data_IF_037763099229
#
_entry.id   IF_037763099229
#
_cell.length_a   1.000
_cell.length_b   1.000
_cell.length_c   1.000
_cell.angle_alpha   90.00
_cell.angle_beta   90.00
_cell.angle_gamma   90.00
#
_symmetry.space_group_name_H-M   'P 1'
#
loop_
_entity.id
_entity.type
_entity.pdbx_description
1 polymer ?
#
# COMPACT_ATOMS: atom_id res chain seq x y z
N UNK A 1 10.08 0.85 -16.44
CA UNK A 1 11.57 1.17 -15.32
C UNK A 1 11.17 1.56 -14.35
N UNK A 2 11.45 0.78 -13.38
CA UNK A 2 10.79 0.51 -11.97
C UNK A 2 11.89 0.49 -11.08
N UNK A 3 11.18 1.27 -9.62
CA UNK A 3 12.00 1.82 -8.58
C UNK A 3 12.85 0.48 -8.38
N UNK A 4 14.29 0.72 -7.99
CA UNK A 4 15.19 -0.28 -7.38
C UNK A 4 15.58 -0.01 -6.25
N UNK A 5 14.77 -0.98 -5.54
CA UNK A 5 14.48 -1.37 -4.01
C UNK A 5 16.54 -1.07 -3.68
N UNK A 6 16.57 0.02 -3.12
CA UNK A 6 17.93 0.71 -2.60
C UNK A 6 18.42 -0.69 -2.53
N UNK A 7 19.82 -0.94 -2.89
CA UNK A 7 20.36 -2.19 -2.14
C UNK A 7 21.21 -1.43 -1.07
N UNK A 8 21.94 -0.32 -0.87
CA UNK A 8 22.35 0.22 0.15
C UNK A 8 21.84 1.77 0.93
N UNK A 9 21.50 1.67 2.13
CA UNK A 9 21.63 3.14 2.73
C UNK A 9 20.33 4.04 1.81
N UNK A 10 19.52 3.75 3.14
CA UNK A 10 18.26 5.27 3.07
C UNK A 10 16.76 4.98 3.36
N UNK A 11 16.31 4.78 4.25
CA UNK A 11 14.83 4.73 4.50
C UNK A 11 13.79 5.62 4.02
N UNK A 12 13.32 5.43 3.51
CA UNK A 12 12.28 6.98 2.67
C UNK A 12 12.39 8.22 3.28
N UNK A 13 13.05 9.36 2.52
CA UNK A 13 12.40 10.49 3.50
C UNK A 13 11.03 10.68 4.01
N UNK A 14 10.67 10.91 5.56
CA UNK A 14 9.90 10.35 6.71
C UNK A 14 8.58 11.48 5.41
N UNK A 15 6.85 11.63 5.52
CA UNK A 15 6.64 12.59 4.91
C UNK A 15 6.65 13.94 5.01
N UNK A 16 7.39 14.13 6.35
CA UNK A 16 7.48 15.39 6.85
C UNK A 16 9.14 15.94 6.21
N UNK A 17 9.67 15.25 6.14
CA UNK A 17 10.88 15.70 4.69
C UNK A 17 10.22 16.35 3.31
N UNK A 18 9.02 15.81 2.81
CA UNK A 18 8.49 16.07 1.81
C UNK A 18 7.75 17.90 1.69
N UNK A 19 7.22 17.37 2.86
CA UNK A 19 6.43 19.13 3.23
C UNK A 19 7.27 20.24 3.10
N UNK A 20 8.52 20.12 4.18
CA UNK A 20 9.73 21.01 3.68
C UNK A 20 10.57 21.09 2.50
N UNK A 21 10.29 20.54 1.58
CA UNK A 21 11.19 20.63 0.35
C UNK A 21 10.44 21.75 -0.38
N UNK A 22 10.68 22.90 0.02
CA UNK A 22 10.53 24.25 -0.99
C UNK A 22 11.13 24.08 -2.18
N UNK A 23 10.32 24.49 -3.36
CA UNK A 23 10.92 24.83 -4.81
C UNK A 23 9.88 25.66 -5.50
N UNK A 24 10.64 26.41 -6.11
CA UNK A 24 10.03 27.53 -7.02
C UNK A 24 9.54 27.11 -7.95
N UNK A 25 8.17 27.97 -8.05
CA UNK A 25 7.41 27.73 -9.84
C UNK A 25 8.17 27.21 -10.98
N UNK A 26 9.53 27.78 -11.01
CA UNK A 26 10.04 27.81 -12.29
C UNK A 26 10.90 26.03 -11.95
N UNK A 27 11.14 25.95 -10.62
CA UNK A 27 11.99 24.58 -10.84
C UNK A 27 10.80 23.31 -10.46
N UNK A 28 9.68 23.71 -10.19
CA UNK A 28 8.55 22.48 -10.40
C UNK A 28 8.27 22.42 -12.12
N UNK A 29 7.86 23.56 -12.66
CA UNK A 29 8.15 23.74 -14.26
C UNK A 29 9.17 22.85 -15.24
N UNK A 30 10.20 22.74 -14.54
CA UNK A 30 11.37 21.73 -15.34
C UNK A 30 11.44 20.65 -14.46
N UNK A 31 11.25 20.10 -13.34
CA UNK A 31 10.88 18.68 -13.06
C UNK A 31 9.65 18.05 -13.48
N UNK A 32 8.33 19.09 -13.58
CA UNK A 32 7.14 18.11 -14.61
C UNK A 32 7.85 18.08 -15.90
N UNK A 33 8.52 19.22 -16.64
CA UNK A 33 8.89 18.59 -18.10
C UNK A 33 9.66 16.99 -18.18
N UNK A 34 10.92 17.32 -17.03
CA UNK A 34 11.71 16.72 -16.83
C UNK A 34 10.83 14.89 -17.14
N UNK A 35 10.33 14.84 -15.81
CA UNK A 35 9.19 13.47 -15.60
C UNK A 35 8.71 12.95 -16.84
N UNK A 36 7.92 13.95 -17.53
CA UNK A 36 7.21 13.69 -18.68
C UNK A 36 8.23 13.52 -20.30
N UNK A 37 9.65 13.56 -20.06
CA UNK A 37 10.58 13.15 -21.27
C UNK A 37 10.84 13.84 -21.87
N UNK A 38 10.47 15.29 -21.63
CA UNK A 38 10.21 16.60 -22.67
C UNK A 38 11.90 17.18 -22.31
N UNK A 39 12.23 17.77 -23.10
CA UNK A 39 13.89 18.45 -23.46
C UNK A 39 13.51 19.68 -22.40
N UNK A 40 14.34 20.24 -21.29
CA UNK A 40 14.36 21.48 -20.56
C UNK A 40 15.44 22.16 -20.92
N UNK A 41 15.10 23.55 -21.04
CA UNK A 41 16.32 24.25 -21.03
C UNK A 41 15.89 25.19 -19.59
N UNK A 42 17.07 24.90 -18.91
CA UNK A 42 16.87 25.48 -17.45
C UNK A 42 18.26 26.45 -17.10
N UNK A 43 18.36 27.18 -16.69
CA UNK A 43 19.32 28.13 -16.13
C UNK A 43 20.36 27.49 -15.23
N UNK A 44 21.68 27.59 -15.12
CA UNK A 44 23.04 26.45 -14.12
C UNK A 44 22.56 26.59 -12.88
N UNK A 45 21.89 27.77 -12.23
CA UNK A 45 21.27 28.06 -11.01
C UNK A 45 20.34 27.18 -10.65
N UNK A 46 19.38 26.98 -11.90
CA UNK A 46 17.98 26.34 -11.51
C UNK A 46 18.39 24.74 -10.91
N UNK A 47 19.12 24.15 -12.07
CA UNK A 47 19.96 22.72 -11.94
C UNK A 47 20.27 22.66 -10.58
N UNK A 48 21.63 23.85 -10.42
CA UNK A 48 22.31 23.13 -9.09
C UNK A 48 21.20 23.58 -8.07
N UNK A 49 20.47 24.12 -7.85
CA UNK A 49 19.15 24.48 -6.60
C UNK A 49 18.88 22.98 -7.29
N UNK A 50 18.40 22.02 -7.59
CA UNK A 50 18.00 21.06 -7.29
C UNK A 50 18.52 19.93 -7.49
N UNK A 51 19.52 19.66 -7.79
CA UNK A 51 20.88 18.52 -7.24
C UNK A 51 21.18 19.16 -5.75
N UNK A 52 21.04 20.33 -5.12
CA UNK A 52 21.55 20.40 -4.11
C UNK A 52 20.76 20.03 -2.57
N UNK A 53 19.15 20.04 -3.56
CA UNK A 53 18.13 19.33 -3.00
C UNK A 53 17.94 17.59 -3.53
N UNK A 54 18.73 17.18 -3.85
CA UNK A 54 18.92 15.47 -3.97
C UNK A 54 17.59 15.37 -5.21
N UNK A 55 17.31 16.63 -6.06
CA UNK A 55 15.93 16.13 -6.81
C UNK A 55 16.52 15.80 -8.22
N UNK A 56 18.09 16.58 -8.20
CA UNK A 56 18.53 15.33 -9.82
C UNK A 56 19.81 15.26 -9.32
N UNK A 57 20.43 14.29 -9.84
CA UNK A 57 21.84 13.66 -9.91
C UNK A 57 23.05 14.69 -10.42
N UNK A 58 24.25 14.76 -10.13
CA UNK A 58 25.55 15.31 -10.51
C UNK A 58 25.38 15.90 -12.09
N UNK A 59 24.77 14.34 -12.78
CA UNK A 59 24.56 14.40 -14.56
C UNK A 59 23.41 15.19 -15.13
N UNK A 60 22.46 15.62 -14.38
CA UNK A 60 21.27 16.62 -14.00
C UNK A 60 20.25 15.85 -14.31
N UNK A 61 20.65 14.06 -14.10
CA UNK A 61 18.91 13.51 -14.02
C UNK A 61 18.13 13.37 -12.95
N UNK A 62 16.87 13.14 -13.24
CA UNK A 62 16.18 12.87 -11.68
C UNK A 62 16.52 11.87 -11.35
N UNK A 63 17.08 11.83 -9.93
CA UNK A 63 17.08 10.89 -8.86
C UNK A 63 15.78 9.98 -8.98
N UNK A 64 15.10 9.10 -7.96
CA UNK A 64 14.32 8.23 -7.33
C UNK A 64 13.54 9.45 -6.54
N UNK A 65 14.16 10.00 -5.94
CA UNK A 65 13.84 11.28 -4.74
C UNK A 65 12.77 12.22 -5.85
N UNK A 66 13.78 12.72 -7.15
CA UNK A 66 13.22 13.77 -7.77
C UNK A 66 12.45 13.63 -8.49
N UNK A 67 11.94 12.24 -9.35
CA UNK A 67 10.85 11.46 -10.02
C UNK A 67 9.32 11.65 -8.94
N UNK A 68 9.84 10.66 -7.96
CA UNK A 68 8.56 11.05 -6.78
C UNK A 68 7.89 12.41 -6.85
N UNK A 69 8.67 13.76 -6.19
CA UNK A 69 8.62 14.70 -6.07
C UNK A 69 8.09 15.55 -7.25
N UNK A 70 8.70 15.07 -8.83
CA UNK A 70 8.10 15.50 -10.04
C UNK A 70 6.79 15.11 -10.17
N UNK A 71 6.34 13.79 -9.85
CA UNK A 71 5.13 13.17 -10.11
C UNK A 71 4.01 13.75 -9.06
N UNK A 72 4.36 14.19 -8.28
CA UNK A 72 3.58 14.74 -6.88
C UNK A 72 2.88 16.42 -7.37
N UNK A 73 3.95 16.89 -8.61
CA UNK A 73 3.46 18.08 -9.19
C UNK A 73 2.71 18.05 -9.98
N UNK A 74 2.45 16.88 -11.02
CA UNK A 74 1.47 16.49 -11.63
C UNK A 74 0.05 16.42 -11.66
N UNK A 75 -0.57 16.72 -12.28
CA UNK A 75 -2.31 16.59 -12.41
C UNK A 75 -2.01 15.19 -12.23
N UNK A 76 -3.54 14.07 -11.70
CA UNK A 76 -3.99 13.04 -11.43
C UNK A 76 -3.53 11.89 -12.86
N UNK A 77 -4.39 12.99 -13.96
CA UNK A 77 -4.07 12.34 -15.64
C UNK A 77 -2.98 11.35 -15.73
N UNK A 78 -1.73 13.09 -15.44
CA UNK A 78 -0.39 12.48 -16.12
C UNK A 78 0.06 11.60 -15.13
N UNK A 79 0.02 11.61 -13.68
CA UNK A 79 0.49 10.87 -13.04
C UNK A 79 0.23 9.05 -13.07
N UNK A 80 -1.38 8.94 -13.60
CA UNK A 80 -1.46 7.36 -13.92
C UNK A 80 -0.92 7.29 -15.12
N UNK A 81 -1.02 8.33 -16.36
CA UNK A 81 -0.49 8.13 -17.45
C UNK A 81 1.42 7.63 -17.16
N UNK A 82 2.08 8.48 -16.48
CA UNK A 82 3.74 8.17 -16.32
C UNK A 82 3.47 6.67 -15.33
N UNK A 83 2.63 6.10 -14.05
CA UNK A 83 2.60 5.08 -13.82
C UNK A 83 2.17 3.78 -14.17
N UNK A 84 1.30 3.77 -15.32
CA UNK A 84 0.79 2.56 -16.25
C UNK A 84 -0.83 2.42 -15.52
N UNK A 85 -0.93 3.61 -14.77
CA UNK A 85 -2.70 3.10 -13.91
C UNK A 85 -3.50 3.18 -14.63
N UNK A 86 -4.84 2.82 -14.26
CA UNK A 86 -6.10 2.91 -15.41
C UNK A 86 -6.81 3.72 -14.93
N UNK A 87 -7.14 5.24 -15.64
CA UNK A 87 -7.91 5.61 -14.69
C UNK A 87 -9.08 6.21 -15.29
N UNK A 88 -10.56 5.96 -14.78
CA UNK A 88 -11.61 5.99 -14.45
C UNK A 88 -12.62 7.20 -14.06
N UNK A 89 -13.41 7.54 -14.56
CA UNK A 89 -14.22 8.64 -14.16
C UNK A 89 -15.66 8.14 -13.84
N UNK A 90 -16.72 8.11 -12.70
CA UNK A 90 -17.36 7.67 -12.66
C UNK A 90 -18.65 9.14 -11.60
N UNK A 91 -19.97 9.20 -12.43
CA UNK A 91 -20.59 10.13 -11.83
C UNK A 91 -21.56 9.65 -10.59
N UNK A 92 -21.42 10.01 -9.51
CA UNK A 92 -22.08 9.34 -8.44
C UNK A 92 -23.19 10.60 -7.89
N UNK A 93 -24.30 10.00 -7.44
CA UNK A 93 -25.23 11.27 -6.68
C UNK A 93 -24.55 10.84 -5.42
N UNK A 94 -24.44 12.48 -4.39
CA UNK A 94 -23.80 12.47 -2.85
C UNK A 94 -24.63 11.77 -2.02
N UNK A 95 -24.85 10.48 -2.00
CA UNK A 95 -25.57 9.34 -0.93
C UNK A 95 -24.62 9.90 0.56
N UNK A 96 -23.59 9.56 0.54
CA UNK A 96 -22.67 9.84 1.72
C UNK A 96 -21.53 10.97 1.84
N UNK A 97 -21.17 11.00 2.85
CA UNK A 97 -19.95 11.62 3.16
C UNK A 97 -18.86 11.54 2.61
N UNK A 98 -18.13 9.86 2.50
CA UNK A 98 -17.23 9.69 1.92
C UNK A 98 -17.00 9.09 1.16
N UNK A 99 -16.48 9.44 -0.24
CA UNK A 99 -16.23 9.37 -1.45
C UNK A 99 -16.10 7.90 -2.03
N UNK A 100 -15.23 6.66 -1.05
CA UNK A 100 -15.04 5.77 -0.83
C UNK A 100 -16.25 4.12 -0.72
N UNK A 101 -16.78 5.09 -0.10
CA UNK A 101 -18.21 4.20 0.32
C UNK A 101 -19.59 4.76 -0.53
N UNK A 102 -19.39 5.62 -1.52
CA UNK A 102 -20.62 5.49 -2.59
C UNK A 102 -19.95 4.77 -3.53
N UNK A 103 -18.67 4.52 -4.08
CA UNK A 103 -17.90 4.09 -4.51
C UNK A 103 -18.32 2.59 -4.38
N UNK A 104 -17.81 1.86 -3.11
CA UNK A 104 -18.14 0.46 -2.56
C UNK A 104 -18.99 0.56 -2.83
N UNK A 105 -20.52 0.99 -2.29
CA UNK A 105 -21.85 0.59 -2.62
C UNK A 105 -22.17 0.54 -4.17
N UNK A 106 -21.78 1.76 -4.64
CA UNK A 106 -21.81 1.43 -6.58
C UNK A 106 -21.50 -0.13 -7.27
N UNK A 107 -20.40 -0.38 -6.88
CA UNK A 107 -19.72 -1.61 -7.03
C UNK A 107 -20.48 -2.48 -6.71
N UNK A 108 -21.14 -2.94 -5.28
CA UNK A 108 -22.24 -3.78 -4.30
C UNK A 108 -23.31 -4.15 -5.61
N UNK A 109 -23.64 -2.82 -5.81
CA UNK A 109 -24.93 -2.75 -6.66
C UNK A 109 -24.63 -3.44 -7.93
N UNK A 110 -23.40 -3.13 -8.34
CA UNK A 110 -23.13 -4.15 -9.77
C UNK A 110 -22.71 -5.53 -9.28
N UNK A 111 -22.61 -6.11 -7.68
CA UNK A 111 -22.70 -7.26 -7.79
C UNK A 111 -21.24 -7.81 -7.32
N UNK A 112 -20.47 -6.79 -7.45
CA UNK A 112 -19.17 -6.70 -6.37
C UNK A 112 -19.33 -7.30 -4.87
N UNK A 113 -18.33 -8.17 -4.37
CA UNK A 113 -18.14 -8.07 -2.67
C UNK A 113 -17.12 -7.22 -2.51
N UNK A 114 -16.78 -6.30 -1.55
CA UNK A 114 -15.74 -5.63 -1.16
C UNK A 114 -15.48 -4.83 0.17
N UNK A 115 -14.28 -4.41 0.36
CA UNK A 115 -13.66 -3.72 1.90
C UNK A 115 -13.11 -2.51 1.39
N UNK A 116 -13.26 -1.81 2.68
CA UNK A 116 -12.50 -0.51 2.45
C UNK A 116 -11.51 -0.24 3.95
N UNK A 117 -10.28 -0.74 3.55
CA UNK A 117 -9.31 -0.82 4.14
C UNK A 117 -8.16 -0.18 4.23
N UNK A 118 -7.44 0.34 2.60
CA UNK A 118 -6.28 1.06 2.85
C UNK A 118 -4.94 -0.48 2.77
N UNK A 119 -5.13 -1.45 1.67
CA UNK A 119 -4.70 -2.35 2.00
C UNK A 119 -4.57 -3.60 3.38
N UNK A 120 -5.14 -2.85 4.30
CA UNK A 120 -5.92 -3.47 5.32
C UNK A 120 -6.02 -5.35 5.31
N UNK A 121 -6.59 -5.60 4.65
CA UNK A 121 -7.41 -6.80 4.69
C UNK A 121 -5.91 -7.83 4.22
N UNK A 122 -4.91 -7.50 3.46
CA UNK A 122 -3.63 -7.98 3.07
C UNK A 122 -2.83 -8.12 4.17
N UNK A 123 -2.76 -7.16 5.20
CA UNK A 123 -2.29 -7.01 6.60
C UNK A 123 -3.56 -8.49 7.15
N UNK A 124 -4.66 -8.71 7.35
CA UNK A 124 -5.49 -9.18 7.78
C UNK A 124 -4.79 -10.75 7.57
N UNK A 125 -4.90 -10.88 6.01
CA UNK A 125 -4.32 -12.18 5.61
C UNK A 125 -3.01 -12.72 6.07
N UNK A 126 -1.83 -11.66 6.12
CA UNK A 126 -0.61 -11.92 6.75
C UNK A 126 -0.69 -12.46 8.29
N UNK A 127 -1.95 -12.00 8.58
CA UNK A 127 -2.14 -12.31 10.54
C UNK A 127 -2.25 -13.70 10.21
N UNK A 128 -3.37 -13.69 9.87
CA UNK A 128 -4.08 -15.14 9.79
C UNK A 128 -3.16 -16.04 9.01
N UNK A 129 -2.00 -16.38 8.35
CA UNK A 129 -0.85 -16.88 8.27
C UNK A 129 0.10 -16.89 8.76
N UNK A 130 0.64 -15.66 9.91
CA UNK A 130 1.67 -16.26 11.49
C UNK A 130 0.42 -16.13 12.54
N UNK A 131 -0.26 -16.53 12.56
CA UNK A 131 -0.78 -16.45 13.75
C UNK A 131 -0.53 -17.28 14.92
N UNK A 132 0.03 -18.51 14.67
CA UNK A 132 0.69 -19.49 15.40
C UNK A 132 2.10 -19.37 15.50
N UNK A 133 2.86 -18.98 14.43
CA UNK A 133 4.08 -18.65 14.74
C UNK A 133 3.89 -17.26 15.72
N UNK A 134 3.48 -16.31 15.50
CA UNK A 134 2.99 -15.52 16.63
C UNK A 134 2.86 -15.97 17.95
N UNK A 135 2.18 -16.67 18.28
CA UNK A 135 1.58 -17.05 19.52
C UNK A 135 2.81 -17.79 20.36
N UNK A 136 3.27 -18.70 19.72
CA UNK A 136 4.75 -19.09 20.18
C UNK A 136 5.55 -18.63 20.52
N UNK A 137 5.97 -17.35 19.82
CA UNK A 137 7.01 -16.45 19.57
C UNK A 137 6.73 -15.54 21.47
N UNK A 138 5.21 -15.15 21.12
CA UNK A 138 4.69 -14.28 22.60
C UNK A 138 4.95 -15.23 23.46
N UNK A 139 4.28 -16.59 23.57
CA UNK A 139 4.68 -17.67 24.71
C UNK A 139 5.94 -17.64 25.40
N UNK A 140 7.01 -18.17 24.08
CA UNK A 140 8.26 -17.90 24.68
C UNK A 140 9.06 -16.87 25.19
N UNK A 141 8.81 -15.70 24.98
CA UNK A 141 9.75 -14.16 25.37
C UNK A 141 9.03 -13.98 26.55
N UNK A 142 7.32 -14.13 26.67
CA UNK A 142 6.99 -13.16 27.91
C UNK A 142 6.95 -14.51 28.68
N UNK A 143 6.80 -15.94 28.90
CA UNK A 143 7.03 -16.96 29.63
C UNK A 143 5.17 -16.90 29.96
N UNK A 144 4.48 -17.16 29.35
CA UNK A 144 2.76 -17.25 29.35
C UNK A 144 2.49 -17.92 28.53
N UNK A 145 1.04 -18.44 28.83
CA UNK A 145 0.39 -19.16 28.21
C UNK A 145 -0.44 -18.75 26.82
N UNK A 146 -1.00 -19.79 25.86
CA UNK A 146 -1.64 -19.12 24.73
C UNK A 146 -2.34 -18.49 24.86
N UNK A 147 -3.55 -18.39 25.51
CA UNK A 147 -4.43 -17.36 25.84
C UNK A 147 -4.12 -16.13 26.07
N UNK A 148 -3.09 -16.10 27.02
CA UNK A 148 -2.08 -15.00 27.23
C UNK A 148 -1.59 -13.99 25.70
N UNK A 149 -0.70 -15.05 25.11
CA UNK A 149 -0.05 -14.45 23.78
C UNK A 149 -0.71 -14.44 23.01
N UNK A 150 -2.39 -15.07 22.60
CA UNK A 150 -3.33 -14.70 21.66
C UNK A 150 -4.29 -13.27 22.19
N UNK A 151 -4.31 -12.65 23.53
CA UNK A 151 -4.79 -11.43 24.32
C UNK A 151 -3.59 -10.35 23.73
N UNK A 152 -2.17 -10.91 23.76
CA UNK A 152 -1.44 -9.74 23.03
C UNK A 152 -1.19 -9.80 21.51
N UNK A 153 -2.03 -10.25 20.68
CA UNK A 153 -2.31 -10.24 19.42
C UNK A 153 -2.82 -8.78 19.12
N UNK A 154 -3.56 -8.24 19.91
CA UNK A 154 -4.47 -7.70 19.65
C UNK A 154 -3.24 -5.77 19.46
N UNK A 155 -2.40 -6.21 20.41
CA UNK A 155 -1.75 -4.89 20.43
C UNK A 155 -0.14 -4.09 19.47
N UNK A 156 0.31 -5.72 19.22
CA UNK A 156 1.93 -5.50 18.66
C UNK A 156 2.48 -6.09 17.07
N UNK A 157 1.03 -6.26 16.14
CA UNK A 157 1.75 -7.00 15.29
C UNK A 157 2.35 -6.59 14.17
N UNK A 158 2.85 -5.50 13.80
CA UNK A 158 3.93 -4.85 13.01
C UNK A 158 4.80 -4.29 13.58
N UNK A 159 5.03 -3.82 14.74
CA UNK A 159 6.52 -2.87 15.34
C UNK A 159 7.43 -3.54 16.05
N UNK A 160 6.67 -4.65 16.42
CA UNK A 160 7.49 -5.45 17.44
C UNK A 160 8.10 -7.05 16.76
N UNK A 161 7.40 -7.25 16.27
CA UNK A 161 6.64 -8.77 16.62
C UNK A 161 7.70 -10.25 16.01
N UNK A 162 9.07 -9.63 15.85
CA UNK A 162 10.50 -10.88 15.67
C UNK A 162 11.35 -10.22 15.27
N UNK A 163 11.51 -8.88 15.58
CA UNK A 163 12.69 -7.96 15.30
C UNK A 163 12.55 -8.49 13.54
N UNK A 164 13.57 -7.21 12.85
CA UNK A 164 13.68 -6.79 11.44
C UNK A 164 14.86 -7.71 10.72
N UNK A 165 15.37 -8.87 11.87
CA UNK A 165 16.59 -9.49 11.38
C UNK A 165 16.36 -10.99 10.16
N UNK A 166 17.18 -10.82 9.17
CA UNK A 166 17.24 -11.74 8.67
C UNK A 166 16.46 -13.12 8.72
N UNK A 167 17.04 -13.78 9.99
CA UNK A 167 16.27 -14.43 10.45
C UNK A 167 14.91 -14.79 10.69
N UNK A 168 14.61 -13.97 11.16
CA UNK A 168 12.89 -13.65 11.54
C UNK A 168 11.60 -13.26 10.38
N UNK A 169 12.50 -12.66 9.24
CA UNK A 169 11.84 -12.28 7.85
C UNK A 169 12.39 -13.45 7.65
N UNK A 170 13.09 -14.46 7.26
CA UNK A 170 12.53 -15.80 6.19
C UNK A 170 11.58 -16.85 7.57
N UNK A 171 12.04 -17.28 8.48
CA UNK A 171 10.57 -17.77 9.33
C UNK A 171 9.63 -17.34 8.44
N UNK A 172 9.37 -15.91 8.87
CA UNK A 172 7.45 -15.43 8.27
C UNK A 172 7.55 -15.85 6.82
N UNK A 173 8.52 -16.19 6.36
CA UNK A 173 8.24 -15.89 4.08
C UNK A 173 8.18 -17.55 4.37
N UNK A 174 8.60 -18.25 5.17
CA UNK A 174 8.53 -19.75 4.83
C UNK A 174 7.01 -20.53 5.92
N UNK A 175 6.36 -19.71 6.26
CA UNK A 175 5.79 -19.95 7.21
C UNK A 175 4.22 -19.90 5.54
N UNK A 176 4.24 -18.64 5.01
CA UNK A 176 3.88 -18.39 3.48
C UNK A 176 3.50 -19.69 2.91
N UNK A 177 4.80 -20.25 2.33
CA UNK A 177 4.57 -21.61 1.80
C UNK A 177 4.29 -22.64 2.01
N UNK A 178 3.76 -23.00 3.75
CA UNK A 178 3.25 -24.67 4.17
C UNK A 178 1.59 -23.97 4.48
N UNK A 179 1.68 -22.74 5.03
CA UNK A 179 0.08 -22.68 5.44
C UNK A 179 -0.96 -23.18 4.30
N UNK A 180 -1.78 -23.90 4.63
CA UNK A 180 -3.25 -24.40 3.98
C UNK A 180 -4.23 -23.09 4.61
N UNK A 181 -5.29 -23.79 3.05
CA UNK A 181 -6.51 -22.57 2.92
C UNK A 181 -7.46 -22.47 4.90
N UNK A 182 -7.21 -24.12 4.77
CA UNK A 182 -8.43 -24.07 6.10
C UNK A 182 -7.93 -23.84 7.34
N UNK A 183 -6.41 -23.65 7.63
CA UNK A 183 -5.82 -22.88 8.82
C UNK A 183 -5.83 -21.81 8.67
N UNK A 184 -5.93 -20.88 7.80
CA UNK A 184 -5.87 -19.35 7.39
C UNK A 184 -7.15 -19.00 8.03
N UNK A 185 -8.27 -20.10 7.38
CA UNK A 185 -9.83 -19.83 7.92
C UNK A 185 -10.22 -19.84 9.60
N UNK A 186 -9.89 -20.86 9.86
CA UNK A 186 -9.87 -21.12 11.24
C UNK A 186 -8.85 -19.33 12.00
N UNK A 187 -8.03 -19.65 11.46
CA UNK A 187 -7.18 -18.55 12.36
C UNK A 187 -7.89 -16.76 12.14
N UNK A 188 -8.71 -17.17 10.79
CA UNK A 188 -9.50 -15.67 10.67
C UNK A 188 -10.43 -15.62 11.72
N UNK A 189 -11.36 -16.90 11.80
CA UNK A 189 -12.60 -16.64 12.81
C UNK A 189 -11.85 -16.43 14.07
N UNK A 190 -10.86 -16.89 14.45
CA UNK A 190 -10.18 -16.54 15.75
C UNK A 190 -9.59 -14.93 15.99
N UNK A 191 -9.17 -14.48 15.11
CA UNK A 191 -8.93 -13.28 14.93
C UNK A 191 -10.21 -11.84 14.95
N UNK A 192 -11.07 -12.59 14.33
CA UNK A 192 -12.67 -11.92 13.82
C UNK A 192 -13.23 -12.28 15.48
N UNK A 193 -13.68 -13.67 16.13
CA UNK A 193 -14.26 -13.37 17.21
C UNK A 193 -13.48 -12.38 18.51
N UNK A 194 -12.33 -12.41 18.43
CA UNK A 194 -11.81 -11.08 19.37
C UNK A 194 -11.75 -9.66 18.85
N UNK A 195 -12.36 -9.35 17.62
CA UNK A 195 -12.53 -8.50 16.87
C UNK A 195 -13.96 -7.80 16.89
N UNK A 196 -14.77 -8.14 17.84
CA UNK A 196 -16.49 -8.01 17.59
C UNK A 196 -16.93 -6.78 16.76
N UNK A 197 -16.14 -5.54 17.42
CA UNK A 197 -16.32 -4.38 17.13
C UNK A 197 -15.76 -2.82 16.75
N UNK A 198 -14.57 -3.26 16.41
CA UNK A 198 -13.49 -3.06 15.22
C UNK A 198 -12.48 -3.68 14.65
N UNK A 199 -12.82 -3.95 13.15
CA UNK A 199 -11.22 -4.85 12.87
C UNK A 199 -10.49 -3.47 13.09
N UNK A 200 -9.06 -4.18 13.91
CA UNK A 200 -7.84 -3.72 13.84
C UNK A 200 -7.40 -3.11 12.36
N UNK A 201 -6.85 -1.74 12.06
CA UNK A 201 -7.18 -0.45 12.84
C UNK A 201 -8.21 0.34 12.52
N UNK A 202 -8.60 0.74 13.38
CA UNK A 202 -10.09 1.72 13.52
C UNK A 202 -10.11 2.46 11.88
N UNK A 203 -11.42 2.49 11.83
CA UNK A 203 -11.58 2.59 10.03
C UNK A 203 -11.56 1.71 8.82
N UNK A 204 -11.49 0.91 9.29
CA UNK A 204 -11.74 -1.04 8.42
C UNK A 204 -13.15 -1.13 8.39
N UNK A 205 -13.53 -1.22 7.12
CA UNK A 205 -15.13 -1.60 6.44
C UNK A 205 -14.76 -3.16 5.80
N UNK A 206 -15.98 -3.78 5.80
CA UNK A 206 -16.56 -4.85 5.44
C UNK A 206 -15.48 -5.92 5.04
N UNK A 207 -14.43 -5.86 6.22
CA UNK A 207 -13.78 -7.42 6.12
C UNK A 207 -14.75 -8.93 5.95
N UNK A 208 -14.85 -9.42 6.28
CA UNK A 208 -15.32 -11.19 5.82
C UNK A 208 -14.66 -11.70 5.66
N UNK A 209 -14.82 -13.55 6.20
CA UNK A 209 -14.04 -14.51 5.70
C UNK A 209 -13.95 -14.70 4.04
N UNK A 210 -15.05 -14.24 3.09
CA UNK A 210 -15.11 -14.46 1.77
C UNK A 210 -14.27 -13.88 1.43
N UNK A 211 -13.99 -12.77 1.55
CA UNK A 211 -12.80 -11.43 0.85
C UNK A 211 -11.49 -12.58 1.60
N UNK A 212 -11.41 -12.35 2.94
CA UNK A 212 -9.81 -12.77 3.05
C UNK A 212 -9.36 -14.30 2.19
N UNK A 213 -10.21 -15.06 2.12
CA UNK A 213 -9.88 -16.63 1.56
C UNK A 213 -10.21 -16.48 -0.18
N UNK A 214 -11.03 -15.16 -0.54
CA UNK A 214 -10.39 -14.73 -2.19
C UNK A 214 -8.95 -14.04 -1.94
N UNK A 215 -8.95 -13.56 -1.28
CA UNK A 215 -7.38 -13.24 -1.35
C UNK A 215 -6.20 -14.16 -1.60
N UNK A 216 -6.52 -15.30 -0.73
CA UNK A 216 -5.87 -15.62 -0.23
C UNK A 216 -5.27 -16.93 -1.41
N UNK A 217 -6.33 -17.11 -2.15
CA UNK A 217 -6.80 -18.11 -3.20
C UNK A 217 -6.12 -17.21 -4.30
N UNK A 218 -6.55 -16.39 -4.51
CA UNK A 218 -6.27 -15.58 -5.83
C UNK A 218 -5.03 -14.64 -6.29
N UNK A 219 -4.78 -14.08 -5.00
CA UNK A 219 -2.77 -13.72 -5.00
C UNK A 219 -1.79 -14.90 -5.37
N UNK A 220 -2.23 -16.23 -4.71
CA UNK A 220 -1.69 -17.05 -4.53
C UNK A 220 -0.36 -16.69 -3.35
N UNK A 221 0.90 -18.18 -3.04
CA UNK A 221 1.23 -17.95 -2.13
C UNK A 221 2.75 -17.12 -3.15
N UNK A 222 3.14 -16.97 -3.95
CA UNK A 222 3.95 -16.26 -4.86
C UNK A 222 4.04 -14.71 -4.62
N UNK A 223 2.52 -14.60 -4.76
CA UNK A 223 2.19 -13.11 -4.69
C UNK A 223 2.34 -12.19 -3.35
N UNK A 224 1.51 -13.11 -2.07
CA UNK A 224 1.59 -13.11 -0.87
C UNK A 224 3.10 -13.07 0.05
N UNK A 225 3.86 -13.97 -0.20
CA UNK A 225 5.27 -13.62 0.12
C UNK A 225 5.75 -12.38 -0.46
N UNK A 226 6.02 -12.56 -2.14
CA UNK A 226 6.37 -10.89 -2.51
C UNK A 226 6.06 -9.66 -1.86
N UNK A 227 4.76 -9.50 -1.64
CA UNK A 227 4.05 -8.73 -1.02
C UNK A 227 4.42 -8.29 0.76
N UNK A 228 4.77 -9.71 1.04
CA UNK A 228 5.22 -9.82 2.69
C UNK A 228 6.47 -9.29 2.62
N UNK A 229 7.26 -9.82 1.74
CA UNK A 229 8.90 -9.07 1.60
C UNK A 229 8.72 -7.48 1.74
N UNK A 230 8.27 -7.06 0.74
CA UNK A 230 7.92 -5.09 0.82
C UNK A 230 7.84 -5.08 2.16
N UNK A 231 6.56 -4.99 2.67
CA UNK A 231 6.30 -4.84 4.42
C UNK A 231 7.42 -5.44 4.98
N UNK A 232 7.62 -6.75 5.17
CA UNK A 232 8.62 -6.67 6.37
C UNK A 232 10.48 -5.76 5.95
N UNK A 233 10.75 -4.89 5.14
CA UNK A 233 11.72 -4.79 4.72
C UNK A 233 11.94 -3.39 5.56
N UNK A 234 10.55 -2.61 5.14
CA UNK A 234 10.40 -1.13 5.52
C UNK A 234 8.78 -0.58 6.14
N UNK A 235 8.72 -0.16 7.22
CA UNK A 235 7.39 0.27 7.91
C UNK A 235 6.38 1.33 6.84
N UNK A 236 7.11 1.86 5.90
CA UNK A 236 6.68 2.53 5.03
C UNK A 236 5.90 2.13 4.33
N UNK A 237 6.22 0.98 3.54
CA UNK A 237 5.27 0.25 3.10
C UNK A 237 3.41 -0.01 3.38
N UNK A 238 3.28 0.30 4.95
CA UNK A 238 2.04 -0.04 5.51
C UNK A 238 0.96 0.85 4.74
N UNK A 239 1.79 2.20 4.11
CA UNK A 239 1.29 3.69 3.70
C UNK A 239 0.89 3.69 2.11
N UNK A 240 -0.09 4.01 1.87
CA UNK A 240 -0.35 4.36 0.61
C UNK A 240 -0.92 3.14 -0.48
N UNK A 241 -1.49 2.17 0.35
CA UNK A 241 -2.39 1.18 -0.23
C UNK A 241 -3.48 1.57 -0.79
N UNK A 242 -4.02 1.30 -2.18
CA UNK A 242 -5.64 1.08 -2.43
C UNK A 242 -6.68 1.12 -1.69
N UNK A 243 -7.64 2.49 -1.22
CA UNK A 243 -8.74 2.61 -0.60
C UNK A 243 -8.99 1.06 -0.41
N UNK A 244 -10.21 0.65 -1.56
CA UNK A 244 -10.86 -0.16 -1.49
C UNK A 244 -9.96 -2.02 -1.86
N UNK A 245 -10.55 -2.91 -2.31
CA UNK A 245 -10.76 -3.91 -2.23
C UNK A 245 -11.65 -5.33 -2.77
N UNK A 246 -11.83 -4.95 -3.90
CA UNK A 246 -13.23 -6.02 -4.52
C UNK A 246 -13.14 -7.29 -5.34
N UNK A 247 -14.19 -8.01 -4.89
CA UNK A 247 -14.01 -9.33 -5.34
C UNK A 247 -15.38 -9.98 -5.92
N UNK A 248 -15.31 -10.58 -7.42
CA UNK A 248 -16.45 -10.75 -8.51
C UNK A 248 -16.02 -12.21 -8.84
N UNK A 249 -16.61 -13.32 -8.78
CA UNK A 249 -16.17 -14.48 -8.90
C UNK A 249 -14.84 -14.71 -9.07
N UNK A 250 -13.64 -14.80 -9.83
CA UNK A 250 -12.24 -14.88 -10.00
C UNK A 250 -11.67 -13.61 -9.97
N UNK A 251 -11.94 -12.54 -10.11
CA UNK A 251 -11.25 -11.58 -10.24
C UNK A 251 -11.40 -10.65 -8.75
N UNK A 252 -9.57 -10.11 -9.14
CA UNK A 252 -9.49 -9.82 -7.93
C UNK A 252 -9.47 -7.69 -7.73
N UNK A 253 -9.79 -6.78 -7.37
CA UNK A 253 -9.81 -5.83 -8.09
C UNK A 253 -9.49 -4.71 -7.00
N UNK A 254 -8.62 -3.79 -7.05
CA UNK A 254 -7.84 -2.44 -6.20
C UNK A 254 -7.88 -1.33 -6.78
N UNK A 255 -9.13 -0.59 -5.81
CA UNK A 255 -9.93 0.59 -6.60
C UNK A 255 -8.63 1.66 -5.36
N UNK A 256 -8.29 2.75 -5.90
CA UNK A 256 -8.00 3.68 -5.15
C UNK A 256 -8.78 4.99 -5.51
N UNK A 257 -9.49 5.61 -4.75
CA UNK A 257 -10.65 6.67 -4.73
C UNK A 257 -9.98 8.14 -4.99
N UNK A 258 -10.39 9.11 -6.03
CA UNK A 258 -10.36 10.72 -6.20
C UNK A 258 -10.89 11.28 -6.04
N UNK A 259 -11.12 12.21 -5.77
CA UNK A 259 -12.44 13.52 -6.03
C UNK A 259 -11.81 14.49 -6.78
N UNK A 260 -10.95 15.55 -6.31
CA UNK A 260 -10.66 16.52 -7.03
C UNK A 260 -9.06 16.87 -6.92
N UNK A 261 -8.61 15.97 -5.59
CA UNK A 261 -7.39 15.74 -5.08
C UNK A 261 -6.58 14.79 -6.15
N UNK A 262 -5.32 14.09 -6.18
CA UNK A 262 -4.50 13.50 -6.98
C UNK A 262 -3.60 12.11 -6.00
N UNK A 263 -2.84 11.20 -6.25
CA UNK A 263 -2.11 10.79 -5.69
C UNK A 263 -1.33 11.62 -4.94
N UNK A 264 -1.13 10.78 -3.51
CA UNK A 264 -0.44 11.01 -2.12
C UNK A 264 0.80 10.77 -2.11
N UNK A 265 1.81 11.39 -2.20
CA UNK A 265 3.31 10.86 -2.39
C UNK A 265 3.46 9.83 -1.69
N UNK A 266 2.34 8.98 -0.91
CA UNK A 266 2.93 7.70 -0.31
C UNK A 266 2.57 6.67 -1.31
N UNK A 267 1.40 7.05 -1.99
CA UNK A 267 0.83 6.16 -3.49
C UNK A 267 1.87 6.13 -4.29
N UNK A 268 2.38 7.20 -4.37
CA UNK A 268 3.30 7.05 -5.88
C UNK A 268 4.63 6.48 -5.64
N UNK A 269 4.70 6.11 -4.29
CA UNK A 269 6.08 5.41 -3.81
C UNK A 269 5.28 3.93 -3.79
N UNK A 270 4.34 3.39 -3.14
CA UNK A 270 4.00 2.55 -2.56
C UNK A 270 3.27 2.01 -3.83
N UNK A 271 2.16 2.32 -4.81
CA UNK A 271 1.68 1.71 -5.63
C UNK A 271 2.56 0.56 -6.77
N UNK A 272 3.35 1.46 -7.32
CA UNK A 272 4.41 0.60 -8.11
C UNK A 272 4.92 -0.66 -7.82
N UNK A 273 5.07 -0.40 -6.49
CA UNK A 273 5.78 -1.68 -6.02
C UNK A 273 5.09 -2.48 -5.23
N UNK A 274 3.91 -2.53 -4.77
CA UNK A 274 3.07 -3.31 -4.25
C UNK A 274 2.51 -4.14 -5.82
N UNK A 275 2.03 -3.11 -6.57
CA UNK A 275 1.41 -3.83 -8.33
C UNK A 275 2.47 -4.67 -8.45
N UNK A 276 3.82 -4.40 -8.65
CA UNK A 276 4.30 -5.36 -9.23
C UNK A 276 5.00 -6.60 -8.30
N UNK A 277 4.76 -6.43 -7.13
CA UNK A 277 5.18 -7.19 -5.81
C UNK A 277 3.83 -8.53 -6.13
N UNK A 278 2.93 -8.20 -6.67
CA UNK A 278 1.57 -9.03 -5.73
C UNK A 278 0.98 -9.60 -7.25
N UNK A 279 1.36 -8.77 -8.49
CA UNK A 279 0.72 -8.60 -9.61
C UNK A 279 -1.02 -7.72 -9.49
N UNK A 280 -1.30 -6.78 -9.12
CA UNK A 280 -2.32 -6.27 -8.37
C UNK A 280 -2.66 -5.99 -9.29
N UNK A 281 -4.05 -5.90 -10.08
CA UNK A 281 -4.71 -5.03 -10.62
C UNK A 281 -5.40 -3.97 -9.65
N UNK A 282 -4.86 -2.83 -9.91
CA UNK A 282 -5.38 -1.49 -9.36
C UNK A 282 -5.75 -0.48 -10.71
N UNK A 283 -7.01 0.24 -10.39
CA UNK A 283 -7.27 0.82 -10.74
C UNK A 283 -7.50 2.16 -10.11
N UNK A 284 -7.22 3.53 -10.94
CA UNK A 284 -8.06 4.79 -10.46
C UNK A 284 -8.92 5.16 -10.80
N UNK A 285 -9.88 5.55 -9.57
CA UNK A 285 -11.28 5.72 -10.01
C UNK A 285 -11.55 7.41 -9.58
N UNK A 286 -11.81 8.33 -10.48
CA UNK A 286 -12.20 9.43 -10.24
C UNK A 286 -13.75 9.85 -9.97
N UNK A 287 -14.14 10.08 -8.67
CA UNK A 287 -15.51 10.64 -8.61
C UNK A 287 -16.19 11.87 -9.26
N UNK A 288 -16.57 12.08 -9.94
CA UNK A 288 -17.34 13.40 -10.23
C UNK A 288 -18.50 13.48 -9.58
N UNK A 289 -19.11 13.51 -8.08
CA UNK A 289 -20.29 14.47 -7.36
C UNK A 289 -21.45 15.35 -8.22
N UNK A 290 -22.67 14.63 -8.34
CA UNK A 290 -23.61 15.40 -8.97
C UNK A 290 -25.18 15.66 -7.82
#
# INVERSE_FOLDING_TARGET
>A
MIFSLRKDEGKWPFPHAWSCMETSSVMNSVLRKMVCGKKTVSSKSTIQALQDRGLLDELGNLTETGRVYALSKCSLRIQCELLGLPLSQITLLREGQRPEFDVLADYCKRGWQGCFTEGGIIFVLLYCIWYDLFCTHVMQEKDCDRETAEASFQHNVFGNFLGRSPESINKLLAEIDSVDQDTVRHNFLKVQSKNTDTWFPYGFYGITETLVMACFQMLGRKSIKAIAKVYLLDDYFSKGWPDLLLVKGNQLKHIEVKTLDKLHISQLIVLPVIIKAGELDVTIVKVKRV
#
